data_IF_388533217505
#
_entry.id   IF_388533217505
#
_cell.length_a   1.000
_cell.length_b   1.000
_cell.length_c   1.000
_cell.angle_alpha   90.00
_cell.angle_beta   90.00
_cell.angle_gamma   90.00
#
_symmetry.space_group_name_H-M   'P 1'
#
loop_
_entity.id
_entity.type
_entity.pdbx_description
1 polymer ?
#
# COMPACT_ATOMS: atom_id res chain seq x y z
N UNK A 1 1.98 -7.89 13.59
CA UNK A 1 0.96 -8.77 13.56
C UNK A 1 0.26 -8.31 14.66
N UNK A 2 0.84 -7.97 15.42
CA UNK A 2 0.12 -7.36 16.94
C UNK A 2 -0.81 -5.88 16.04
N UNK A 3 -0.42 -5.67 14.96
CA UNK A 3 -1.44 -4.40 14.66
C UNK A 3 -2.85 -5.36 14.66
N UNK A 4 -3.81 -5.03 15.37
CA UNK A 4 -5.16 -5.60 15.08
C UNK A 4 -5.74 -4.23 14.48
N UNK A 5 -7.28 -4.92 14.40
CA UNK A 5 -8.05 -3.68 13.94
C UNK A 5 -8.27 -2.45 15.04
N UNK A 6 -7.92 -3.11 16.46
CA UNK A 6 -7.50 -2.04 17.74
C UNK A 6 -6.61 -1.17 17.49
N UNK A 7 -5.69 -1.59 16.65
CA UNK A 7 -4.61 -0.90 16.68
C UNK A 7 -4.72 0.16 15.36
N UNK A 8 -5.36 -0.34 14.24
CA UNK A 8 -5.54 0.09 12.91
C UNK A 8 -6.75 1.27 13.13
N UNK A 9 -7.80 0.82 13.70
CA UNK A 9 -8.90 2.34 13.77
C UNK A 9 -8.46 3.15 14.36
N UNK A 10 -7.59 3.74 15.88
CA UNK A 10 -7.05 4.33 15.75
C UNK A 10 -6.45 5.34 15.49
N UNK A 11 -5.19 5.08 14.98
CA UNK A 11 -4.44 5.56 13.88
C UNK A 11 -5.26 5.92 12.63
N UNK A 12 -5.98 5.40 12.26
CA UNK A 12 -7.01 5.94 10.96
C UNK A 12 -7.71 6.87 11.23
N UNK A 13 -8.50 6.98 12.52
CA UNK A 13 -9.44 8.10 12.74
C UNK A 13 -8.39 9.55 13.05
N UNK A 14 -7.64 9.23 13.92
CA UNK A 14 -6.45 10.48 14.00
C UNK A 14 -5.39 11.02 13.33
N UNK A 15 -5.38 10.17 11.96
CA UNK A 15 -5.07 10.33 10.85
C UNK A 15 -5.80 11.81 9.97
N UNK A 16 -7.04 11.11 9.08
CA UNK A 16 -8.28 11.93 9.42
C UNK A 16 -8.67 12.96 10.00
N UNK A 17 -8.84 12.87 11.32
CA UNK A 17 -8.66 14.42 11.94
C UNK A 17 -7.33 15.13 12.06
N UNK A 18 -6.04 14.68 12.27
CA UNK A 18 -5.30 15.41 12.18
C UNK A 18 -4.97 16.07 10.43
N UNK A 19 -5.17 15.36 9.64
CA UNK A 19 -4.71 15.42 8.17
C UNK A 19 -6.21 16.05 6.98
N UNK A 20 -6.90 15.65 7.90
CA UNK A 20 -8.88 16.36 7.53
C UNK A 20 -9.16 15.35 6.76
N UNK A 21 -10.57 15.79 5.59
CA UNK A 21 -11.09 14.79 5.12
C UNK A 21 -10.17 15.00 3.84
N UNK A 22 -9.92 15.71 2.94
CA UNK A 22 -9.01 15.38 1.83
C UNK A 22 -8.22 14.74 2.17
N UNK A 23 -7.08 14.46 2.89
CA UNK A 23 -5.94 13.51 3.89
C UNK A 23 -6.69 12.29 3.43
N UNK A 24 -7.74 12.23 4.09
CA UNK A 24 -8.37 10.83 4.06
C UNK A 24 -8.67 10.44 2.90
N UNK A 25 -9.61 11.17 1.52
CA UNK A 25 -10.22 10.99 0.69
C UNK A 25 -8.38 10.63 -0.07
N UNK A 26 -7.43 10.92 -0.60
CA UNK A 26 -6.41 10.95 -0.96
C UNK A 26 -5.70 9.60 -0.63
N UNK A 27 -5.91 9.30 0.76
CA UNK A 27 -4.87 7.91 1.35
C UNK A 27 -6.01 6.63 0.88
N UNK A 28 -7.35 6.79 0.91
CA UNK A 28 -8.47 5.69 0.27
C UNK A 28 -8.20 5.60 -0.76
N UNK A 29 -8.25 6.56 -1.27
CA UNK A 29 -8.02 6.55 -3.30
C UNK A 29 -6.88 5.38 -3.17
N UNK A 30 -6.12 5.83 -3.17
CA UNK A 30 -3.92 5.94 -2.95
C UNK A 30 -4.51 3.98 -2.68
N UNK A 31 -4.99 3.53 -1.81
CA UNK A 31 -5.43 2.19 -0.79
C UNK A 31 -6.24 1.60 -1.74
N UNK A 32 -7.01 1.97 -2.48
CA UNK A 32 -8.11 1.28 -2.89
C UNK A 32 -7.37 0.84 -4.62
N UNK A 33 -6.45 1.73 -5.18
CA UNK A 33 -5.62 1.68 -6.48
C UNK A 33 -4.37 0.54 -6.31
N UNK A 34 -3.81 0.75 -4.78
CA UNK A 34 -2.92 0.26 -4.40
C UNK A 34 -3.24 -1.68 -4.68
N UNK A 35 -4.39 -1.60 -3.54
CA UNK A 35 -4.59 -3.25 -2.95
C UNK A 35 -5.20 -4.25 -4.43
N UNK A 36 -5.84 -2.98 -5.59
CA UNK A 36 -6.60 -3.56 -6.62
C UNK A 36 -5.36 -4.26 -7.49
N UNK A 37 -4.41 -3.49 -7.71
CA UNK A 37 -3.41 -3.58 -8.47
C UNK A 37 -2.49 -5.04 -7.94
N UNK A 38 -2.42 -4.52 -6.62
CA UNK A 38 -1.68 -5.58 -5.68
C UNK A 38 -2.27 -7.11 -6.21
N UNK A 39 -3.88 -7.15 -5.87
CA UNK A 39 -4.40 -8.32 -6.22
C UNK A 39 -4.43 -8.96 -7.51
N UNK A 40 -4.55 -8.29 -8.25
CA UNK A 40 -4.34 -8.53 -9.58
C UNK A 40 -3.22 -9.26 -9.89
N UNK A 41 -2.24 -8.55 -9.36
CA UNK A 41 -0.73 -9.20 -10.10
C UNK A 41 -0.63 -10.49 -9.05
N UNK A 42 -1.01 -10.89 -8.31
CA UNK A 42 -1.16 -11.86 -7.04
C UNK A 42 -1.58 -12.84 -7.53
N UNK A 43 -2.74 -12.69 -8.18
CA UNK A 43 -3.66 -13.84 -8.65
C UNK A 43 -2.21 -14.23 -10.25
N UNK A 44 -1.92 -13.43 -10.83
CA UNK A 44 -1.12 -13.95 -12.26
C UNK A 44 -0.68 -14.65 -12.13
N UNK A 45 0.76 -15.10 -10.38
CA UNK A 45 1.54 -15.79 -9.95
C UNK A 45 2.48 -15.39 -10.83
N UNK A 46 2.94 -14.49 -11.72
CA UNK A 46 3.65 -14.38 -12.17
C UNK A 46 4.89 -13.44 -11.65
N UNK A 47 4.63 -12.64 -10.60
CA UNK A 47 5.29 -11.78 -9.98
C UNK A 47 5.37 -12.35 -8.39
N UNK A 48 7.03 -11.58 -8.00
CA UNK A 48 7.36 -12.05 -6.86
C UNK A 48 6.83 -10.84 -5.78
N UNK A 49 6.76 -10.97 -4.48
CA UNK A 49 6.45 -10.49 -3.47
C UNK A 49 6.71 -9.14 -3.72
N UNK A 50 8.16 -8.95 -4.20
CA UNK A 50 8.92 -7.60 -3.73
C UNK A 50 8.20 -7.05 -5.13
N UNK A 51 7.71 -7.36 -6.55
CA UNK A 51 7.51 -6.91 -7.56
C UNK A 51 5.88 -6.23 -7.56
N UNK A 52 5.29 -7.13 -6.69
CA UNK A 52 3.99 -6.70 -6.51
C UNK A 52 4.22 -5.81 -5.93
N UNK A 53 4.61 -5.31 -4.50
CA UNK A 53 4.65 -4.69 -3.38
C UNK A 53 5.11 -3.58 -4.41
N UNK A 54 6.55 -3.52 -5.36
CA UNK A 54 6.45 -2.08 -5.54
C UNK A 54 5.29 -1.27 -6.68
N UNK A 55 4.46 -2.27 -7.56
CA UNK A 55 3.82 -1.81 -8.38
C UNK A 55 2.58 -1.22 -6.95
N UNK A 56 2.49 -1.83 -5.96
CA UNK A 56 1.31 -1.54 -5.52
C UNK A 56 1.82 -0.02 -4.68
N UNK A 57 2.84 0.50 -4.66
CA UNK A 57 3.74 1.62 -4.21
C UNK A 57 3.37 2.65 -5.65
N UNK A 58 3.45 2.26 -6.66
CA UNK A 58 3.18 3.03 -7.22
C UNK A 58 1.96 3.41 -7.96
N UNK A 59 0.74 2.75 -7.97
CA UNK A 59 -0.63 2.89 -7.98
C UNK A 59 -0.91 3.28 -6.84
N UNK A 60 -0.44 3.69 -5.68
CA UNK A 60 -0.82 3.97 -4.59
C UNK A 60 -0.86 5.64 -4.51
N UNK A 61 0.43 5.83 -5.03
CA UNK A 61 1.01 7.02 -5.26
C UNK A 61 -0.26 7.77 -6.56
N UNK A 62 -0.34 7.03 -7.86
CA UNK A 62 -1.67 7.38 -8.91
C UNK A 62 -2.50 7.68 -8.58
N UNK A 63 -2.69 7.07 -7.54
CA UNK A 63 -4.71 6.95 -6.63
C UNK A 63 -4.65 8.27 -6.46
N UNK A 64 -3.62 8.49 -5.36
CA UNK A 64 -3.64 9.84 -4.39
C UNK A 64 -3.43 10.95 -5.71
N UNK A 65 -2.85 11.33 -6.84
CA UNK A 65 -2.24 12.27 -7.12
C UNK A 65 -3.63 12.19 -8.00
N UNK A 66 -4.17 11.11 -8.83
CA UNK A 66 -5.58 11.47 -9.86
C UNK A 66 -6.82 12.30 -8.65
N UNK A 67 -7.05 11.68 -7.40
CA UNK A 67 -8.15 12.39 -6.75
C UNK A 67 -7.06 13.77 -6.29
N UNK A 68 -6.39 13.99 -6.03
CA UNK A 68 -5.54 15.50 -5.49
C UNK A 68 -5.90 16.01 -7.15
N UNK A 69 -6.14 15.49 -8.70
CA UNK A 69 -6.39 16.48 -9.49
C UNK A 69 -7.85 16.76 -9.70
N UNK A 70 -8.58 15.87 -9.83
CA UNK A 70 -9.98 16.36 -9.15
C UNK A 70 -10.55 17.21 -7.74
N UNK A 71 -9.75 17.25 -6.91
CA UNK A 71 -10.31 18.17 -6.03
C UNK A 71 -9.61 19.63 -6.25
N UNK A 72 -8.40 19.62 -6.65
CA UNK A 72 -7.94 20.95 -6.95
C UNK A 72 -8.10 21.42 -8.48
N UNK A 73 -8.48 20.50 -9.15
CA UNK A 73 -8.86 20.80 -10.37
C UNK A 73 -8.07 21.49 -11.43
N UNK A 74 -6.88 20.82 -11.14
CA UNK A 74 -5.15 21.07 -11.68
C UNK A 74 -4.64 19.98 -12.19
N UNK A 75 -4.58 19.86 -14.01
CA UNK A 75 -4.44 18.45 -14.25
C UNK A 75 -2.60 18.66 -14.26
N UNK A 76 -1.73 20.07 -13.62
CA UNK A 76 -0.34 20.28 -13.66
C UNK A 76 0.20 19.40 -12.71
N UNK A 77 -0.43 18.29 -11.63
CA UNK A 77 -0.26 17.86 -10.61
C UNK A 77 0.29 16.22 -11.28
N UNK A 78 -0.68 16.12 -12.45
CA UNK A 78 0.17 15.30 -12.83
C UNK A 78 1.50 14.80 -13.26
N UNK A 79 2.21 16.13 -13.30
CA UNK A 79 3.58 16.18 -13.75
C UNK A 79 4.58 15.52 -13.22
N UNK A 80 3.65 15.38 -11.86
CA UNK A 80 4.42 15.23 -10.31
C UNK A 80 4.78 13.13 -10.87
N UNK A 81 3.91 12.81 -11.08
CA UNK A 81 3.63 11.25 -11.72
C UNK A 81 4.73 10.50 -11.94
N UNK A 82 5.64 11.09 -12.60
CA UNK A 82 7.38 10.11 -13.08
C UNK A 82 8.11 10.46 -11.67
N UNK A 83 8.19 11.23 -10.82
CA UNK A 83 8.53 11.59 -9.56
C UNK A 83 8.30 10.47 -8.30
N UNK A 84 6.68 10.68 -8.06
CA UNK A 84 6.37 9.94 -7.43
C UNK A 84 5.82 8.50 -7.57
N UNK A 85 6.32 8.01 -8.98
CA UNK A 85 5.92 6.34 -9.57
C UNK A 85 7.78 6.10 -9.18
N UNK A 86 8.81 6.52 -9.26
CA UNK A 86 9.79 6.15 -8.62
C UNK A 86 10.21 5.92 -7.11
N UNK A 87 9.80 7.27 -6.64
CA UNK A 87 9.55 6.89 -4.82
C UNK A 87 8.55 5.94 -4.71
N UNK A 88 7.40 5.75 -5.43
CA UNK A 88 6.55 4.66 -5.29
C UNK A 88 6.92 3.50 -5.53
N UNK A 89 7.84 3.00 -6.36
CA UNK A 89 8.23 1.48 -6.74
C UNK A 89 9.52 1.83 -5.37
N UNK A 90 9.99 2.43 -5.25
CA UNK A 90 11.30 2.39 -4.53
C UNK A 90 10.70 2.30 -2.29
N UNK A 91 9.87 2.90 -2.54
CA UNK A 91 9.05 2.51 -1.33
C UNK A 91 8.32 1.00 -1.25
N UNK A 92 7.77 0.76 -2.12
CA UNK A 92 7.13 -0.65 -1.99
C UNK A 92 8.16 -1.39 -2.43
N UNK A 93 9.44 -1.49 -3.10
CA UNK A 93 10.15 -2.60 -2.84
C UNK A 93 10.82 -2.57 -1.36
N UNK A 94 10.96 -1.55 -1.06
CA UNK A 94 11.48 -1.71 0.63
C UNK A 94 10.06 -2.61 1.28
N UNK A 95 9.14 -2.60 1.19
CA UNK A 95 8.45 -3.19 1.71
C UNK A 95 7.90 -4.25 1.35
N UNK A 96 8.18 -4.58 0.32
CA UNK A 96 7.97 -5.79 -0.21
C UNK A 96 9.55 -6.65 0.55
N UNK A 97 10.70 -6.26 0.34
CA UNK A 97 12.07 -6.80 1.03
C UNK A 97 11.65 -7.19 2.53
N UNK A 98 11.04 -6.35 3.12
CA UNK A 98 10.51 -6.58 4.68
C UNK A 98 9.58 -7.31 5.08
N UNK A 99 8.58 -6.91 4.13
CA UNK A 99 7.27 -8.53 4.06
C UNK A 99 8.09 -10.14 3.79
N UNK A 100 9.04 -9.97 2.90
CA UNK A 100 9.64 -11.04 2.55
C UNK A 100 10.30 -11.81 3.70
N UNK A 101 11.29 -11.12 4.40
CA UNK A 101 12.03 -11.20 5.72
C UNK A 101 11.33 -11.73 6.58
N UNK A 102 9.96 -10.73 6.53
CA UNK A 102 9.06 -11.17 7.67
C UNK A 102 8.23 -12.49 7.46
N UNK A 103 7.76 -13.18 6.42
CA UNK A 103 7.19 -14.48 5.91
C UNK A 103 8.62 -15.14 6.31
N UNK A 104 9.64 -14.89 5.88
CA UNK A 104 10.53 -16.13 6.52
C UNK A 104 10.84 -16.68 7.88
N UNK A 105 10.70 -15.15 8.49
CA UNK A 105 10.94 -15.62 9.97
C UNK A 105 9.90 -16.26 10.79
N UNK A 106 8.28 -15.77 10.42
CA UNK A 106 7.20 -16.49 10.46
C UNK A 106 7.18 -17.95 10.39
N UNK A 107 7.71 -18.37 9.31
CA UNK A 107 7.63 -19.43 8.31
C UNK A 107 8.59 -20.58 9.10
N UNK A 108 9.86 -19.91 10.13
CA UNK A 108 10.32 -20.88 10.98
C UNK A 108 9.63 -20.92 12.25
N UNK A 109 7.98 -20.10 12.99
CA UNK A 109 7.65 -20.61 14.38
C UNK A 109 6.86 -21.59 14.05
N UNK A 110 6.26 -22.11 14.93
CA UNK A 110 5.66 -23.55 15.29
C UNK A 110 3.97 -23.20 15.29
N UNK A 111 4.17 -21.75 16.00
CA UNK A 111 2.66 -21.38 15.33
C UNK A 111 2.33 -20.80 13.92
N UNK A 112 3.01 -20.91 13.21
CA UNK A 112 2.59 -20.49 11.42
C UNK A 112 2.29 -21.60 11.59
N UNK A 113 3.07 -23.06 11.38
CA UNK A 113 2.58 -24.35 11.10
C UNK A 113 1.27 -24.94 11.38
N UNK A 114 0.49 -24.42 12.98
CA UNK A 114 -0.51 -24.67 13.06
C UNK A 114 -1.64 -23.55 12.50
N UNK A 115 -1.31 -22.62 12.29
CA UNK A 115 -2.30 -21.68 11.55
C UNK A 115 -2.52 -22.63 10.01
N UNK A 116 -1.30 -22.87 9.15
CA UNK A 116 -1.62 -23.66 8.38
C UNK A 116 -2.39 -24.92 8.03
N UNK A 117 -2.08 -25.69 8.94
CA UNK A 117 -2.76 -26.84 8.98
C UNK A 117 -4.88 -26.45 9.87
N UNK A 118 -4.90 -25.51 9.88
CA UNK A 118 -6.19 -25.09 10.68
C UNK A 118 -7.14 -24.55 9.18
#
# INVERSE_FOLDING_TARGET
YTLSLHDALPILLATAFAGGINAFMYSATGAFFSFTAMSLLQKSGKFSLIGVSAAGGILHNWGQVLIACLIVENAKILLYLPVLSVAGAGTGILIGITANFTLRHLKRLPLYNRMREA
#
